data_IF_571483882220
#
_entry.id   IF_571483882220
#
_cell.length_a   1.000
_cell.length_b   1.000
_cell.length_c   1.000
_cell.angle_alpha   90.00
_cell.angle_beta   90.00
_cell.angle_gamma   90.00
#
_symmetry.space_group_name_H-M   'P 1'
#
loop_
_entity.id
_entity.type
_entity.pdbx_description
1 polymer ?
#
# COMPACT_ATOMS: atom_id res chain seq x y z
N UNK A 1 -35.07 20.99 59.74
CA UNK A 1 -36.11 19.93 60.29
C UNK A 1 -36.05 18.95 58.79
N UNK A 2 -35.38 17.62 59.39
CA UNK A 2 -35.43 16.23 59.01
C UNK A 2 -37.51 15.91 58.80
N UNK A 3 -37.44 15.62 57.26
CA UNK A 3 -38.09 14.20 57.50
C UNK A 3 -38.61 13.32 56.04
N UNK A 4 -37.85 11.96 56.16
CA UNK A 4 -38.57 10.87 55.53
C UNK A 4 -39.09 10.88 54.21
N UNK A 5 -38.25 10.35 53.29
CA UNK A 5 -38.46 8.40 53.18
C UNK A 5 -39.30 7.83 52.19
N UNK A 6 -38.79 7.31 50.86
CA UNK A 6 -39.45 6.50 50.39
C UNK A 6 -40.59 7.04 48.67
N UNK A 7 -40.04 6.60 48.01
CA UNK A 7 -40.75 5.86 46.66
C UNK A 7 -40.15 5.26 45.82
N UNK A 8 -39.44 4.37 45.53
CA UNK A 8 -39.84 2.82 44.79
C UNK A 8 -39.23 3.47 43.48
N UNK A 9 -37.80 2.13 43.42
CA UNK A 9 -37.86 1.17 42.02
C UNK A 9 -38.38 1.50 40.79
N UNK A 10 -38.03 1.86 39.89
CA UNK A 10 -38.25 1.50 38.66
C UNK A 10 -36.56 1.29 37.96
N UNK A 11 -36.60 -0.28 38.09
CA UNK A 11 -35.34 -0.85 37.19
C UNK A 11 -35.81 -0.51 35.86
N UNK A 12 -35.08 -0.27 34.67
CA UNK A 12 -34.76 0.16 33.37
C UNK A 12 -34.32 -1.10 33.16
N UNK A 13 -34.43 -2.26 33.33
CA UNK A 13 -34.01 -3.24 32.92
C UNK A 13 -33.63 -3.39 31.43
N UNK A 14 -32.87 -2.59 30.82
CA UNK A 14 -32.74 -2.96 29.57
C UNK A 14 -31.93 -4.42 29.02
N UNK A 15 -32.94 -5.51 29.03
CA UNK A 15 -32.22 -6.37 28.56
C UNK A 15 -31.33 -6.55 27.32
N UNK A 16 -30.23 -7.26 27.71
CA UNK A 16 -29.56 -7.22 26.64
C UNK A 16 -30.44 -7.99 25.17
N UNK A 17 -30.89 -7.34 24.20
CA UNK A 17 -31.41 -7.84 23.18
C UNK A 17 -30.32 -8.65 22.67
N UNK A 18 -29.87 -9.84 23.09
CA UNK A 18 -29.48 -11.06 22.50
C UNK A 18 -29.89 -11.33 21.18
N UNK A 19 -28.81 -10.53 20.25
CA UNK A 19 -28.90 -10.15 18.41
C UNK A 19 -28.75 -11.40 18.31
N UNK A 20 -29.92 -12.28 17.97
CA UNK A 20 -29.77 -14.26 17.24
C UNK A 20 -29.98 -13.76 16.58
N UNK A 21 -29.03 -12.99 15.50
CA UNK A 21 -28.88 -12.51 14.05
C UNK A 21 -28.15 -13.78 13.31
N UNK A 22 -27.37 -14.81 13.65
CA UNK A 22 -27.03 -15.85 13.25
C UNK A 22 -27.17 -17.16 13.39
N UNK A 23 -28.38 -17.26 13.75
CA UNK A 23 -29.03 -18.98 13.76
C UNK A 23 -29.63 -19.22 12.83
N UNK A 24 -29.36 -18.93 11.79
CA UNK A 24 -29.49 -19.54 10.53
C UNK A 24 -28.80 -19.70 9.31
N UNK A 25 -27.58 -19.79 9.81
CA UNK A 25 -26.56 -20.32 8.80
C UNK A 25 -26.68 -22.13 8.82
N UNK A 26 -27.35 -21.68 7.82
CA UNK A 26 -27.96 -23.97 7.70
C UNK A 26 -26.76 -24.22 5.84
N UNK A 27 -25.22 -24.96 6.28
CA UNK A 27 -24.55 -25.05 5.44
C UNK A 27 -25.39 -26.27 4.59
N UNK A 28 -26.11 -26.08 3.27
CA UNK A 28 -26.52 -26.74 1.61
C UNK A 28 -25.39 -27.42 1.47
N UNK A 29 -24.89 -28.09 1.56
CA UNK A 29 -24.27 -29.51 0.51
C UNK A 29 -25.16 -29.46 -1.06
N UNK A 30 -24.26 -28.61 -1.71
CA UNK A 30 -24.95 -28.90 -2.68
C UNK A 30 -23.77 -30.06 -3.80
N UNK A 31 -24.82 -30.43 -4.43
CA UNK A 31 -23.91 -31.83 -5.66
C UNK A 31 -23.94 -30.91 -6.98
N UNK A 32 -23.38 -30.40 -7.32
CA UNK A 32 -23.14 -30.02 -8.82
C UNK A 32 -23.56 -30.92 -9.70
N UNK A 33 -24.40 -30.83 -10.78
CA UNK A 33 -24.82 -31.31 -11.66
C UNK A 33 -23.19 -31.80 -13.02
N UNK A 34 -22.63 -31.25 -12.60
CA UNK A 34 -21.46 -31.27 -13.33
C UNK A 34 -20.13 -30.33 -12.81
N UNK A 35 -19.51 -31.63 -11.49
CA UNK A 35 -18.40 -31.08 -10.76
C UNK A 35 -17.35 -30.35 -11.60
N UNK A 36 -17.13 -31.25 -12.89
CA UNK A 36 -16.31 -31.12 -14.09
C UNK A 36 -16.36 -29.78 -15.31
N UNK A 37 -17.24 -29.14 -14.73
CA UNK A 37 -17.66 -27.93 -15.72
C UNK A 37 -16.87 -26.97 -14.79
N UNK A 38 -15.47 -26.84 -14.85
CA UNK A 38 -14.65 -25.60 -14.94
C UNK A 38 -14.39 -24.71 -16.26
N UNK A 39 -14.49 -23.76 -16.49
CA UNK A 39 -14.48 -23.00 -18.12
C UNK A 39 -13.40 -23.33 -17.84
N UNK A 40 -12.70 -23.73 -19.59
CA UNK A 40 -11.22 -23.61 -20.07
C UNK A 40 -10.79 -22.12 -19.85
N UNK A 41 -9.34 -21.85 -19.61
CA UNK A 41 -8.95 -20.56 -19.45
C UNK A 41 -9.43 -19.91 -21.21
N UNK A 42 -9.31 -18.70 -21.19
CA UNK A 42 -9.54 -17.95 -22.36
C UNK A 42 -8.09 -17.22 -22.15
N UNK A 43 -7.31 -17.11 -22.98
CA UNK A 43 -5.86 -16.80 -23.56
C UNK A 43 -6.17 -15.26 -23.64
N UNK A 44 -5.21 -14.59 -23.54
CA UNK A 44 -4.16 -15.20 -22.69
C UNK A 44 -4.18 -14.36 -21.00
N UNK A 45 -3.83 -15.66 -19.88
CA UNK A 45 -4.00 -15.35 -18.80
C UNK A 45 -2.37 -14.70 -17.71
N UNK A 46 -2.54 -14.24 -17.10
CA UNK A 46 -1.40 -13.20 -16.65
C UNK A 46 -0.92 -14.42 -15.72
N UNK A 47 0.97 -14.65 -16.01
CA UNK A 47 1.74 -15.35 -15.03
C UNK A 47 1.71 -14.33 -13.50
N UNK A 48 2.01 -16.44 -12.69
CA UNK A 48 2.16 -15.80 -11.47
C UNK A 48 2.74 -14.54 -11.29
N UNK A 49 3.91 -14.16 -11.49
CA UNK A 49 4.67 -12.73 -11.45
C UNK A 49 3.26 -12.02 -11.62
N UNK A 50 2.90 -11.83 -12.79
CA UNK A 50 1.75 -10.93 -13.13
C UNK A 50 0.82 -10.25 -11.78
N UNK A 51 0.02 -11.75 -11.48
CA UNK A 51 -0.66 -11.96 -10.76
C UNK A 51 -0.27 -11.00 -9.24
N UNK A 52 0.86 -11.50 -8.87
CA UNK A 52 1.08 -10.92 -7.66
C UNK A 52 2.02 -9.60 -7.30
N UNK A 53 1.99 -8.81 -8.85
CA UNK A 53 2.19 -7.58 -9.12
C UNK A 53 0.61 -6.93 -8.72
N UNK A 54 -0.35 -7.23 -9.77
CA UNK A 54 -1.72 -6.78 -9.48
C UNK A 54 -2.12 -7.20 -8.73
N UNK A 55 -1.65 -7.48 -7.72
CA UNK A 55 -1.87 -8.29 -6.22
C UNK A 55 -1.39 -6.91 -5.21
N UNK A 56 -0.31 -6.37 -5.90
CA UNK A 56 0.09 -5.41 -4.89
C UNK A 56 -0.66 -4.07 -5.35
N UNK A 57 -1.51 -3.69 -6.11
CA UNK A 57 -2.87 -2.62 -5.99
C UNK A 57 -1.74 -1.18 -6.34
N UNK A 58 -1.09 -0.55 -5.13
CA UNK A 58 -1.03 0.48 -4.50
C UNK A 58 0.90 0.92 -4.26
N UNK A 59 1.71 1.40 -5.13
CA UNK A 59 2.97 1.41 -4.24
C UNK A 59 3.27 2.47 -4.99
N UNK A 60 4.94 3.21 -4.26
CA UNK A 60 5.04 4.20 -4.59
C UNK A 60 6.35 4.38 -5.81
N UNK A 61 6.90 5.81 -6.60
CA UNK A 61 7.50 5.89 -7.11
C UNK A 61 8.23 7.05 -6.62
N UNK A 62 9.81 6.88 -6.63
CA UNK A 62 10.70 8.16 -6.36
C UNK A 62 11.67 8.61 -7.48
N UNK A 63 11.55 9.74 -7.64
CA UNK A 63 11.98 10.77 -8.28
C UNK A 63 13.01 11.25 -7.47
N UNK A 64 14.50 11.23 -7.75
CA UNK A 64 15.17 12.41 -7.19
C UNK A 64 16.06 11.70 -7.69
N UNK A 65 17.63 12.55 -8.02
CA UNK A 65 18.89 12.59 -8.31
C UNK A 65 19.01 13.83 -8.66
N UNK A 66 20.37 13.87 -10.12
CA UNK A 66 20.53 15.46 -10.34
C UNK A 66 19.53 16.32 -10.78
N UNK A 67 18.49 15.88 -11.47
CA UNK A 67 17.33 16.75 -11.57
C UNK A 67 16.64 17.60 -10.19
N UNK A 68 16.59 16.87 -8.96
CA UNK A 68 16.16 17.40 -8.35
C UNK A 68 17.12 18.83 -7.51
N UNK A 69 18.27 19.19 -8.05
CA UNK A 69 19.55 20.04 -7.98
C UNK A 69 19.48 20.90 -9.06
N UNK A 70 18.91 20.48 -10.55
CA UNK A 70 19.45 21.37 -11.42
C UNK A 70 17.24 22.22 -11.53
N UNK A 71 16.47 21.45 -10.48
CA UNK A 71 15.77 22.39 -10.98
C UNK A 71 14.66 22.19 -12.33
N UNK A 72 15.01 20.65 -13.36
CA UNK A 72 14.67 20.24 -14.33
C UNK A 72 13.23 19.05 -13.99
N UNK A 73 12.65 18.83 -14.41
CA UNK A 73 12.15 17.47 -14.89
C UNK A 73 13.08 16.84 -15.27
N UNK A 74 13.24 17.19 -16.77
CA UNK A 74 13.96 16.25 -17.69
C UNK A 74 15.55 17.37 -17.86
N UNK A 75 16.78 16.08 -17.48
CA UNK A 75 18.21 16.83 -17.64
C UNK A 75 19.15 16.28 -18.63
N UNK A 76 19.88 17.24 -19.37
CA UNK A 76 20.16 17.10 -20.41
C UNK A 76 21.91 15.81 -20.86
N UNK A 77 22.15 15.53 -19.42
CA UNK A 77 23.58 14.80 -19.31
C UNK A 77 24.90 15.64 -19.55
N UNK A 78 24.49 16.58 -19.49
CA UNK A 78 25.91 17.01 -19.12
C UNK A 78 26.03 18.19 -17.90
N UNK A 79 25.45 17.90 -17.24
CA UNK A 79 25.10 18.51 -15.59
C UNK A 79 26.41 17.98 -15.18
N UNK A 80 26.88 19.19 -14.39
CA UNK A 80 27.85 19.52 -13.31
C UNK A 80 27.38 18.15 -12.07
N UNK A 81 28.60 17.17 -12.22
CA UNK A 81 28.38 16.59 -10.75
C UNK A 81 28.07 17.02 -9.39
N UNK A 82 29.31 17.85 -9.48
CA UNK A 82 28.90 18.64 -8.27
C UNK A 82 28.10 19.60 -7.83
N UNK A 83 26.91 19.63 -8.53
CA UNK A 83 25.54 20.23 -8.19
C UNK A 83 24.71 19.16 -7.28
N UNK A 84 24.92 18.00 -7.63
CA UNK A 84 23.95 17.06 -6.33
C UNK A 84 24.85 16.75 -4.97
N UNK A 85 23.95 17.55 -4.24
CA UNK A 85 25.20 18.23 -3.59
C UNK A 85 23.77 18.08 -1.66
N UNK A 86 23.58 16.79 -1.61
CA UNK A 86 23.02 16.77 -0.50
C UNK A 86 23.26 17.54 0.77
N UNK A 87 22.32 18.42 1.22
CA UNK A 87 22.78 19.12 2.51
C UNK A 87 22.82 17.69 3.49
N UNK A 88 22.02 16.67 3.58
CA UNK A 88 21.71 15.70 5.13
C UNK A 88 22.16 14.43 3.77
N UNK A 89 23.09 13.22 4.30
CA UNK A 89 22.89 11.75 3.62
C UNK A 89 20.88 11.11 2.96
N UNK A 90 20.89 11.05 2.16
CA UNK A 90 19.18 10.45 1.97
C UNK A 90 18.88 9.36 2.95
N UNK A 91 17.89 9.21 3.25
CA UNK A 91 17.64 8.61 4.50
C UNK A 91 16.14 7.67 3.38
N UNK A 92 16.16 6.92 2.98
CA UNK A 92 15.04 6.05 2.30
C UNK A 92 14.31 5.30 2.71
N UNK A 93 14.81 4.82 4.54
CA UNK A 93 13.77 4.22 5.08
C UNK A 93 12.88 5.30 5.60
N UNK A 94 13.36 6.64 5.94
CA UNK A 94 12.15 7.34 6.22
C UNK A 94 11.02 8.20 5.06
N UNK A 95 11.35 7.54 4.01
CA UNK A 95 10.49 7.79 2.49
C UNK A 95 9.61 6.11 2.55
N UNK A 96 10.21 5.02 2.56
CA UNK A 96 9.09 3.81 2.87
C UNK A 96 8.12 4.23 4.11
N UNK A 97 8.20 4.76 5.13
CA UNK A 97 7.90 4.72 5.75
C UNK A 97 6.65 5.73 6.10
N UNK A 98 7.00 6.63 5.04
CA UNK A 98 5.66 7.83 4.39
C UNK A 98 4.85 7.03 3.76
N UNK A 99 5.57 6.17 2.90
CA UNK A 99 4.35 5.49 1.65
C UNK A 99 3.68 4.21 2.39
N UNK A 100 4.48 3.84 3.49
CA UNK A 100 3.88 2.80 4.10
C UNK A 100 2.40 3.24 4.99
N UNK A 101 2.73 4.37 6.01
CA UNK A 101 1.38 5.31 6.11
C UNK A 101 0.47 5.66 4.96
N UNK A 102 0.68 5.91 3.92
CA UNK A 102 -0.26 6.61 2.71
C UNK A 102 -0.64 5.15 2.35
N UNK A 103 -0.55 3.42 3.23
CA UNK A 103 -1.45 2.36 2.49
C UNK A 103 -0.78 1.94 1.29
N UNK A 104 0.33 2.70 1.09
CA UNK A 104 1.65 1.60 0.31
C UNK A 104 1.83 0.68 0.06
N UNK A 105 2.08 -0.33 -0.74
CA UNK A 105 2.69 -2.07 -0.59
C UNK A 105 3.98 -2.05 -0.96
N UNK A 106 5.02 -0.94 -1.60
CA UNK A 106 6.09 -1.06 -2.05
C UNK A 106 6.51 0.31 -2.56
N UNK A 107 7.62 0.38 -2.97
CA UNK A 107 8.12 1.26 -4.18
C UNK A 107 9.31 0.70 -4.91
N UNK A 108 9.27 2.09 -5.54
CA UNK A 108 10.44 1.97 -7.26
C UNK A 108 11.09 3.16 -6.93
N UNK A 109 12.52 3.47 -6.57
CA UNK A 109 13.46 4.17 -7.14
C UNK A 109 14.12 4.46 -8.66
N UNK A 110 13.94 5.58 -9.17
CA UNK A 110 15.03 5.76 -10.32
C UNK A 110 16.20 5.97 -9.75
N UNK A 111 17.34 4.96 -10.06
CA UNK A 111 18.99 4.87 -9.47
C UNK A 111 19.37 5.56 -10.63
N UNK A 112 18.76 5.79 -11.79
CA UNK A 112 19.97 6.67 -13.03
C UNK A 112 18.34 6.92 -13.63
N UNK A 113 17.85 8.39 -14.43
CA UNK A 113 17.40 8.75 -14.85
C UNK A 113 17.79 9.07 -16.71
N UNK A 114 16.91 10.02 -17.25
CA UNK A 114 17.42 10.32 -18.63
C UNK A 114 18.60 11.12 -18.98
N UNK A 115 18.54 12.26 -18.03
CA UNK A 115 20.32 12.24 -17.76
C UNK A 115 21.51 11.50 -17.73
N UNK A 116 21.24 10.48 -16.88
CA UNK A 116 22.52 9.60 -17.09
C UNK A 116 23.34 9.32 -15.55
N UNK A 117 22.87 10.19 -14.66
CA UNK A 117 23.46 10.30 -13.45
C UNK A 117 23.07 9.22 -12.83
N UNK A 118 24.13 8.60 -11.62
CA UNK A 118 24.00 6.99 -11.07
C UNK A 118 23.51 7.65 -9.64
N UNK A 119 23.02 7.10 -9.26
CA UNK A 119 22.67 6.56 -7.03
C UNK A 119 23.60 5.78 -6.74
N UNK A 120 24.15 4.87 -7.47
CA UNK A 120 25.28 3.98 -7.02
C UNK A 120 26.44 4.10 -7.76
N UNK A 121 27.60 4.02 -7.02
CA UNK A 121 29.25 4.43 -7.63
C UNK A 121 29.62 2.54 -8.78
N UNK A 122 28.75 2.68 -10.04
CA UNK A 122 29.42 2.17 -11.31
C UNK A 122 30.53 1.96 -11.16
N UNK A 123 31.61 1.33 -12.16
CA UNK A 123 32.66 1.12 -12.55
C UNK A 123 32.77 1.25 -13.87
N UNK A 124 30.89 1.71 -14.76
CA UNK A 124 31.09 2.09 -16.13
C UNK A 124 30.83 3.35 -16.59
N UNK A 125 30.90 4.39 -15.82
CA UNK A 125 30.93 5.46 -15.79
C UNK A 125 31.08 6.84 -14.24
N UNK A 126 31.36 7.83 -14.91
CA UNK A 126 31.82 8.56 -13.95
C UNK A 126 30.35 9.16 -13.59
N UNK A 127 29.15 9.92 -14.11
CA UNK A 127 28.12 10.09 -14.05
C UNK A 127 27.51 9.22 -13.76
#
# INVERSE_FOLDING_TARGET
MKLFTQFALLCCLGLPLSAHAQSEFHLQQQTLANPDNEPAPVHPVPSPRQLKWQETEFYAFFHYGMNTYTGLEWGNGDENENRFAPTRVPNPEQWLQAAKDAGMRGGIAVIKHHDGFCLWPTATTTH
#
